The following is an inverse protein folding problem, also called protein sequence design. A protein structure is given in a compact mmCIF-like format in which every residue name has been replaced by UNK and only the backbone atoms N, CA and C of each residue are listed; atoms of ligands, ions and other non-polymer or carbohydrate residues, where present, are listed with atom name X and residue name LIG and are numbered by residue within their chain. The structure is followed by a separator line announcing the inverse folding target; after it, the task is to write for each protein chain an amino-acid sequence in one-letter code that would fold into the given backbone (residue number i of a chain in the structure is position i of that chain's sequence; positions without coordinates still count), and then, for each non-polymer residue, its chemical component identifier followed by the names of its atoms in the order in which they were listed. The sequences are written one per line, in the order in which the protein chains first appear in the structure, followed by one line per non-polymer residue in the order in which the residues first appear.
data_IF_149275160001
#
_entry.id   IF_149275160001
#
_cell.length_a   1.000
_cell.length_b   1.000
_cell.length_c   1.000
_cell.angle_alpha   90.00
_cell.angle_beta   90.00
_cell.angle_gamma   90.00
#
_symmetry.space_group_name_H-M   'P 1'
#
loop_
_entity.id
_entity.type
_entity.pdbx_description
1 polymer ?
#
# COMPACT_ATOMS: atom_id res chain seq x y z
N UNK A 1 -21.36 0.95 -9.98
CA UNK A 1 -22.61 1.18 -10.60
C UNK A 1 -23.41 0.62 -11.53
N UNK A 2 -24.54 -0.08 -11.46
CA UNK A 2 -25.86 -0.26 -12.20
C UNK A 2 -26.78 0.83 -12.02
N UNK A 3 -26.84 1.71 -13.98
CA UNK A 3 -28.06 2.61 -13.65
C UNK A 3 -28.61 2.34 -14.92
N UNK A 4 -29.79 1.68 -15.04
CA UNK A 4 -30.82 1.79 -16.12
C UNK A 4 -30.05 0.84 -16.88
N UNK A 5 -29.34 -0.69 -16.62
CA UNK A 5 -29.30 -1.38 -17.25
C UNK A 5 -27.38 -1.04 -17.86
N UNK A 6 -26.65 -0.02 -17.50
CA UNK A 6 -25.26 0.08 -18.20
C UNK A 6 -24.48 0.02 -16.87
N UNK A 7 -23.32 -0.25 -17.06
CA UNK A 7 -22.11 -0.34 -15.81
C UNK A 7 -21.52 1.53 -16.04
N UNK A 8 -22.27 2.13 -15.06
CA UNK A 8 -21.03 2.96 -14.79
C UNK A 8 -19.73 3.27 -14.11
N UNK A 9 -18.47 3.32 -14.92
CA UNK A 9 -17.32 3.44 -14.49
C UNK A 9 -17.50 4.23 -12.96
N UNK A 10 -16.85 3.75 -11.49
CA UNK A 10 -16.49 3.93 -10.81
C UNK A 10 -15.14 4.46 -10.30
N UNK A 11 -14.81 5.63 -9.87
CA UNK A 11 -13.63 5.35 -9.79
C UNK A 11 -12.82 5.55 -8.54
N UNK A 12 -11.40 4.93 -8.11
CA UNK A 12 -11.24 4.95 -6.70
C UNK A 12 -11.63 5.80 -5.48
N UNK A 13 -11.31 7.58 -6.32
CA UNK A 13 -11.43 8.49 -5.20
C UNK A 13 -12.98 8.86 -4.49
N UNK A 14 -14.10 7.85 -5.13
CA UNK A 14 -15.34 7.97 -4.40
C UNK A 14 -15.33 7.00 -3.73
N UNK A 15 -14.57 6.51 -3.37
CA UNK A 15 -14.95 5.46 -1.83
C UNK A 15 -14.03 5.91 -1.01
N UNK A 16 -13.56 7.08 -0.98
CA UNK A 16 -12.75 8.37 0.14
C UNK A 16 -13.76 8.80 0.47
N UNK A 17 -14.22 9.09 2.23
CA UNK A 17 -14.91 9.71 2.61
C UNK A 17 -14.59 11.28 3.44
N UNK A 18 -13.25 10.66 3.64
CA UNK A 18 -12.13 12.17 4.34
C UNK A 18 -11.61 12.88 3.06
N UNK A 19 -11.33 14.20 3.38
CA UNK A 19 -10.24 14.67 2.06
C UNK A 19 -8.53 14.10 3.08
N UNK A 20 -7.92 14.39 1.72
CA UNK A 20 -6.53 14.23 1.73
C UNK A 20 -5.51 15.42 2.25
N UNK A 21 -4.28 14.98 2.55
CA UNK A 21 -3.18 15.87 2.29
C UNK A 21 -3.14 16.85 1.25
N UNK A 22 -3.15 16.32 0.10
CA UNK A 22 -3.33 17.00 -1.34
C UNK A 22 -4.44 17.28 -1.53
N UNK A 23 -5.58 17.20 -1.22
CA UNK A 23 -6.41 18.61 -1.16
C UNK A 23 -6.50 19.74 -0.19
N UNK A 24 -6.01 19.07 0.79
CA UNK A 24 -5.09 20.11 1.80
C UNK A 24 -4.48 21.05 1.54
N UNK A 25 -3.18 20.64 1.04
CA UNK A 25 -2.10 21.07 0.09
C UNK A 25 -2.59 22.16 -0.89
N UNK A 26 -3.26 21.68 -1.84
CA UNK A 26 -4.39 22.23 -2.87
C UNK A 26 -5.39 23.72 -2.31
N UNK A 27 -5.61 23.54 -1.43
CA UNK A 27 -6.35 24.51 -0.77
C UNK A 27 -6.07 25.12 -0.60
N UNK A 28 -4.55 25.10 -0.27
CA UNK A 28 -3.20 26.52 0.31
C UNK A 28 -2.81 26.62 -1.14
N UNK A 29 -3.06 26.29 -2.08
CA UNK A 29 -2.55 27.10 -3.27
C UNK A 29 -1.20 26.05 -3.55
N UNK A 30 -0.94 25.28 -3.26
CA UNK A 30 0.61 24.01 -3.26
C UNK A 30 0.45 23.56 -4.53
N UNK A 31 1.61 23.23 -5.34
CA UNK A 31 1.68 22.00 -6.32
C UNK A 31 1.72 20.29 -5.38
N UNK A 32 0.95 19.54 -6.18
CA UNK A 32 1.11 18.37 -5.79
C UNK A 32 1.25 17.14 -6.40
N UNK A 33 1.54 15.96 -6.84
CA UNK A 33 2.28 14.94 -7.27
C UNK A 33 2.68 14.09 -6.97
N UNK A 34 1.99 12.66 -7.06
CA UNK A 34 2.74 11.22 -6.47
C UNK A 34 2.62 10.21 -7.74
N UNK A 35 3.55 9.40 -7.02
CA UNK A 35 3.48 8.17 -8.38
C UNK A 35 3.43 7.01 -7.70
N UNK A 36 2.31 6.11 -8.10
CA UNK A 36 2.55 4.84 -7.88
C UNK A 36 2.15 3.43 -8.87
N UNK A 37 2.08 2.50 -8.28
CA UNK A 37 1.86 0.82 -9.35
C UNK A 37 0.72 0.83 -10.05
N UNK A 38 -0.66 1.19 -10.02
CA UNK A 38 -1.61 1.23 -10.28
C UNK A 38 -2.60 2.18 -10.28
N UNK A 39 -3.37 2.53 -11.41
CA UNK A 39 -3.88 3.45 -11.47
C UNK A 39 -5.16 3.20 -10.61
N UNK A 40 -5.72 2.40 -10.00
CA UNK A 40 -6.59 2.41 -8.59
C UNK A 40 -6.13 3.49 -7.22
N UNK A 41 -4.84 3.77 -7.83
CA UNK A 41 -4.08 4.42 -6.63
C UNK A 41 -4.48 6.10 -6.89
N UNK A 42 -5.55 6.38 -7.90
CA UNK A 42 -6.04 7.53 -8.39
C UNK A 42 -6.75 7.99 -6.49
N UNK A 43 -7.28 7.06 -5.87
CA UNK A 43 -7.81 6.97 -4.42
C UNK A 43 -7.36 8.10 -3.60
N UNK A 44 -5.68 8.51 -3.82
CA UNK A 44 -4.75 9.62 -3.44
C UNK A 44 -5.95 10.76 -3.52
N UNK A 45 -6.53 11.25 -4.83
CA UNK A 45 -6.88 12.60 -5.15
C UNK A 45 -8.07 12.84 -3.99
N UNK A 46 -8.72 11.99 -3.01
CA UNK A 46 -9.92 12.39 -2.03
C UNK A 46 -10.83 12.29 -3.11
N UNK A 47 -12.05 12.83 -1.88
CA UNK A 47 -13.90 12.92 -2.72
C UNK A 47 -13.75 13.82 -3.57
N UNK A 48 -12.40 14.69 -3.91
CA UNK A 48 -13.34 15.91 -4.96
C UNK A 48 -12.65 14.61 -6.33
N UNK A 49 -11.80 13.94 -6.08
CA UNK A 49 -11.01 13.59 -7.62
C UNK A 49 -10.01 14.39 -8.05
N UNK A 50 -9.52 15.37 -7.02
CA UNK A 50 -8.58 16.43 -7.80
C UNK A 50 -7.19 16.51 -7.29
N UNK A 51 -7.43 16.19 -5.59
CA UNK A 51 -6.05 16.65 -4.71
C UNK A 51 -4.83 16.34 -5.20
N UNK A 52 -4.54 15.47 -6.66
CA UNK A 52 -2.90 15.69 -7.30
C UNK A 52 -3.18 16.04 -8.65
N UNK A 53 -2.09 17.37 -8.58
CA UNK A 53 -1.97 17.96 -9.88
C UNK A 53 -1.45 17.06 -11.15
N UNK A 54 -0.08 16.13 -10.64
CA UNK A 54 0.29 15.37 -11.50
C UNK A 54 0.03 14.22 -10.91
N UNK A 55 -0.48 12.72 -11.24
CA UNK A 55 -0.56 11.82 -10.78
C UNK A 55 -0.35 10.74 -11.83
N UNK A 56 1.57 9.80 -12.02
CA UNK A 56 1.76 9.28 -12.09
C UNK A 56 1.63 7.55 -11.93
N UNK A 57 1.11 6.43 -12.55
CA UNK A 57 0.87 4.94 -12.11
C UNK A 57 0.57 4.54 -12.71
N UNK A 58 1.67 3.76 -14.06
CA UNK A 58 1.83 2.78 -14.72
C UNK A 58 1.63 1.59 -13.94
N UNK A 59 0.28 0.73 -14.94
CA UNK A 59 0.21 -0.61 -14.52
C UNK A 59 0.93 -1.71 -14.07
N UNK A 60 1.22 -1.73 -13.20
CA UNK A 60 2.47 -3.10 -12.64
C UNK A 60 2.46 -3.95 -12.53
N UNK A 61 0.75 -4.54 -13.32
CA UNK A 61 0.39 -6.01 -14.12
C UNK A 61 0.49 -5.97 -15.55
N UNK A 62 1.45 -4.74 -16.38
CA UNK A 62 1.19 -4.59 -17.45
C UNK A 62 2.12 -5.36 -17.77
N UNK A 63 2.73 -6.02 -19.28
CA UNK A 63 3.40 -6.78 -19.97
C UNK A 63 4.49 -6.31 -20.52
N UNK A 64 5.66 -6.06 -19.49
CA UNK A 64 7.02 -5.79 -19.58
C UNK A 64 7.63 -5.61 -21.11
N UNK A 65 7.16 -6.64 -21.21
CA UNK A 65 7.75 -7.21 -23.37
C UNK A 65 7.29 -5.99 -23.62
N UNK A 66 6.35 -5.58 -24.05
CA UNK A 66 5.76 -4.38 -24.73
C UNK A 66 5.99 -3.00 -24.48
N UNK A 67 7.31 -2.85 -23.48
CA UNK A 67 7.23 -1.20 -23.12
C UNK A 67 8.67 -1.52 -22.63
N UNK A 68 8.97 -1.48 -21.24
CA UNK A 68 10.56 -1.12 -20.46
C UNK A 68 11.68 -2.43 -20.69
N UNK A 69 10.89 -3.84 -21.21
CA UNK A 69 11.77 -4.85 -20.74
C UNK A 69 11.49 -5.68 -22.17
N UNK A 70 11.80 -5.18 -23.24
CA UNK A 70 11.30 -5.91 -24.33
C UNK A 70 11.94 -7.57 -24.91
N UNK A 71 13.24 -8.06 -23.99
CA UNK A 71 13.60 -9.05 -23.58
C UNK A 71 13.08 -10.15 -22.76
N UNK A 72 12.03 -9.59 -22.26
CA UNK A 72 10.97 -10.25 -21.15
C UNK A 72 10.00 -11.53 -21.79
N UNK A 73 9.72 -12.46 -21.70
CA UNK A 73 9.16 -13.49 -22.04
C UNK A 73 7.27 -12.98 -21.91
N UNK A 74 6.89 -12.27 -23.65
CA UNK A 74 5.17 -12.29 -23.80
C UNK A 74 4.49 -12.43 -22.85
N UNK A 75 3.69 -11.48 -22.13
CA UNK A 75 2.69 -12.12 -21.56
C UNK A 75 3.31 -12.03 -19.54
N UNK A 76 4.37 -11.70 -19.72
CA UNK A 76 4.90 -11.63 -17.83
C UNK A 76 4.41 -10.24 -17.23
N UNK A 77 4.35 -10.21 -15.96
CA UNK A 77 3.94 -8.84 -15.69
C UNK A 77 5.21 -8.81 -14.79
N UNK A 78 5.44 -7.63 -14.76
CA UNK A 78 6.76 -6.66 -13.76
C UNK A 78 6.94 -7.13 -12.43
N UNK A 79 5.90 -7.77 -11.81
CA UNK A 79 5.95 -8.70 -10.78
C UNK A 79 6.33 -10.08 -10.83
N UNK A 80 6.17 -10.83 -11.73
CA UNK A 80 6.97 -11.96 -11.82
C UNK A 80 8.43 -11.75 -11.86
N UNK A 81 9.53 -10.78 -11.09
CA UNK A 81 10.37 -10.98 -11.05
C UNK A 81 11.01 -9.36 -10.08
N UNK A 82 12.01 -9.39 -8.98
CA UNK A 82 11.87 -8.24 -8.78
C UNK A 82 13.25 -7.39 -9.31
N UNK A 83 13.76 -8.35 -10.59
CA UNK A 83 14.49 -7.39 -11.57
C UNK A 83 13.62 -6.91 -12.41
N UNK A 84 12.53 -7.21 -12.63
CA UNK A 84 11.99 -6.74 -13.86
C UNK A 84 10.78 -5.40 -12.69
N UNK A 85 10.07 -5.77 -11.30
CA UNK A 85 10.24 -4.41 -10.40
C UNK A 85 10.93 -3.47 -9.98
N UNK A 86 12.04 -3.79 -10.36
CA UNK A 86 13.42 -2.77 -10.43
C UNK A 86 13.25 -1.76 -11.80
N UNK A 87 13.14 -2.65 -12.49
CA UNK A 87 12.83 -0.86 -14.11
C UNK A 87 11.79 -0.49 -13.98
N UNK A 88 10.62 -0.92 -13.58
CA UNK A 88 9.52 -0.53 -13.40
C UNK A 88 9.81 0.46 -12.03
N UNK A 89 10.59 0.01 -11.31
CA UNK A 89 11.13 1.61 -10.10
C UNK A 89 11.71 2.44 -10.71
N UNK A 90 12.57 2.36 -11.46
CA UNK A 90 13.25 3.08 -12.16
C UNK A 90 12.46 4.15 -13.39
N UNK A 91 11.60 3.32 -13.40
CA UNK A 91 10.69 4.51 -14.70
C UNK A 91 9.61 5.50 -13.63
N UNK A 92 9.14 4.49 -12.34
CA UNK A 92 9.03 5.52 -11.55
C UNK A 92 10.10 6.86 -11.00
N UNK A 93 11.22 6.42 -10.48
CA UNK A 93 11.83 7.17 -10.03
C UNK A 93 13.16 8.48 -11.06
N UNK A 94 12.60 8.20 -12.46
CA UNK A 94 12.42 9.24 -13.47
C UNK A 94 11.81 9.81 -13.56
N UNK A 95 9.95 9.39 -13.26
CA UNK A 95 9.07 10.75 -12.81
C UNK A 95 9.02 11.34 -11.75
N UNK A 96 9.69 10.96 -10.38
CA UNK A 96 10.26 12.00 -9.20
C UNK A 96 11.21 12.83 -9.63
N UNK A 97 12.39 12.16 -10.37
CA UNK A 97 13.21 13.37 -11.17
C UNK A 97 12.77 14.50 -11.75
N UNK A 98 11.68 14.36 -12.93
CA UNK A 98 11.02 14.83 -13.29
C UNK A 98 10.18 15.96 -12.67
N UNK A 99 9.88 15.67 -11.33
CA UNK A 99 9.07 16.48 -10.45
C UNK A 99 9.91 17.66 -9.37
N UNK A 100 10.78 16.93 -9.26
CA UNK A 100 11.99 17.74 -8.57
C UNK A 100 12.32 18.47 -9.75
N UNK A 101 12.43 18.79 -10.97
CA UNK A 101 12.98 19.19 -11.74
C UNK A 101 11.58 20.21 -12.36
N UNK A 102 10.96 20.24 -11.59
CA UNK A 102 10.01 21.41 -11.48
C UNK A 102 9.20 21.11 -13.23
N UNK A 103 8.97 19.54 -13.38
CA UNK A 103 8.52 18.91 -14.64
C UNK A 103 7.72 18.19 -14.64
N UNK A 104 6.60 17.98 -15.76
CA UNK A 104 5.42 17.09 -15.31
C UNK A 104 6.76 15.45 -15.43
N UNK A 105 5.71 14.54 -14.60
CA UNK A 105 6.25 13.43 -14.48
C UNK A 105 6.50 12.73 -15.28
N UNK A 106 5.76 12.77 -16.77
CA UNK A 106 5.80 11.98 -17.94
C UNK A 106 6.70 12.40 -19.24
N UNK A 107 7.76 13.73 -18.57
CA UNK A 107 8.22 14.28 -19.38
C UNK A 107 9.65 13.67 -20.06
N UNK A 108 9.18 13.30 -21.39
CA UNK A 108 10.30 12.60 -21.82
C UNK A 108 10.70 11.26 -21.64
N UNK A 109 9.20 10.44 -21.03
CA UNK A 109 8.68 9.55 -20.87
C UNK A 109 8.34 8.99 -22.07
N UNK A 110 8.16 7.52 -22.25
CA UNK A 110 7.51 6.97 -23.79
C UNK A 110 6.10 7.41 -23.18
N UNK A 111 5.15 7.62 -24.12
CA UNK A 111 3.80 7.70 -23.98
C UNK A 111 3.47 9.12 -23.25
N UNK A 112 4.59 10.14 -23.04
CA UNK A 112 4.05 11.49 -22.65
C UNK A 112 3.55 12.16 -23.34
N UNK A 113 2.20 12.95 -22.83
CA UNK A 113 1.73 13.97 -23.58
C UNK A 113 2.31 14.85 -23.85
N UNK A 114 2.24 15.55 -25.22
CA UNK A 114 3.00 16.93 -25.15
C UNK A 114 2.47 17.79 -24.23
N UNK A 115 3.65 18.33 -23.68
CA UNK A 115 3.25 19.49 -22.31
C UNK A 115 3.96 20.67 -23.07
N UNK A 116 4.64 20.38 -23.68
CA UNK A 116 5.00 21.95 -24.78
C UNK A 116 5.25 23.00 -23.81
N UNK A 117 6.26 22.82 -23.21
CA UNK A 117 7.13 23.98 -22.25
C UNK A 117 6.51 24.76 -20.75
N UNK A 118 5.15 23.95 -20.33
CA UNK A 118 4.76 24.08 -19.59
C UNK A 118 5.47 23.82 -18.54
N UNK A 119 5.99 24.36 -17.29
CA UNK A 119 6.58 23.76 -16.21
C UNK A 119 5.79 23.86 -14.94
N UNK A 120 5.32 22.70 -14.10
CA UNK A 120 4.23 22.98 -13.00
C UNK A 120 5.01 23.68 -11.89
N UNK A 121 6.46 23.60 -12.12
CA UNK A 121 6.89 24.06 -10.87
C UNK A 121 7.24 22.46 -9.53
N UNK A 122 8.39 22.64 -8.61
CA UNK A 122 8.73 21.68 -7.75
C UNK A 122 7.31 21.41 -6.92
N UNK A 123 6.74 19.80 -7.04
CA UNK A 123 5.93 19.86 -6.04
C UNK A 123 6.02 20.28 -4.55
N UNK A 124 4.85 20.89 -3.36
CA UNK A 124 5.02 21.07 -2.41
C UNK A 124 5.13 19.40 -1.66
N UNK A 125 4.38 18.54 -2.43
CA UNK A 125 4.24 16.93 -1.85
C UNK A 125 4.49 16.28 -3.15
N UNK A 126 5.24 15.19 -3.13
CA UNK A 126 5.43 14.84 -4.46
C UNK A 126 5.70 13.31 -3.26
N UNK A 127 5.72 12.14 -4.24
CA UNK A 127 6.64 11.05 -3.88
C UNK A 127 6.17 9.27 -4.56
N UNK A 128 6.34 8.22 -4.03
CA UNK A 128 6.28 7.04 -5.09
C UNK A 128 6.07 6.15 -4.18
N UNK A 129 5.49 4.52 -4.46
CA UNK A 129 5.56 3.56 -4.23
C UNK A 129 7.14 2.99 -4.41
N UNK A 130 7.98 2.07 -4.18
CA UNK A 130 8.74 1.20 -4.85
C UNK A 130 8.12 -0.48 -4.48
N UNK A 131 8.47 -1.35 -5.69
CA UNK A 131 7.89 -2.37 -5.81
C UNK A 131 8.87 -3.59 -5.81
N UNK A 132 9.87 -3.20 -5.81
CA UNK A 132 11.22 -4.37 -6.16
C UNK A 132 11.04 -5.09 -4.66
N UNK A 133 11.56 -4.29 -3.66
CA UNK A 133 11.57 -5.14 -2.35
C UNK A 133 10.27 -5.94 -1.93
N UNK A 134 9.10 -5.87 -2.58
CA UNK A 134 7.85 -6.13 -2.06
C UNK A 134 7.87 -7.74 -2.78
N UNK A 135 8.25 -7.75 -4.12
CA UNK A 135 8.57 -8.24 -5.04
C UNK A 135 9.92 -9.54 -4.79
N UNK A 136 11.13 -9.35 -3.88
CA UNK A 136 11.85 -9.98 -3.88
C UNK A 136 11.83 -10.98 -2.35
N UNK A 137 11.06 -10.39 -1.15
CA UNK A 137 10.23 -10.42 -0.49
C UNK A 137 9.31 -11.62 -0.62
N UNK A 138 8.20 -11.82 -1.29
CA UNK A 138 7.64 -12.67 -1.79
C UNK A 138 7.87 -14.12 -2.09
N UNK A 139 9.46 -13.69 -3.08
CA UNK A 139 9.85 -14.81 -3.96
C UNK A 139 9.78 -15.75 -3.17
N UNK A 140 9.80 -17.00 -3.32
CA UNK A 140 9.76 -18.77 -2.97
C UNK A 140 10.86 -18.77 -3.50
N UNK A 141 11.93 -18.82 -4.09
CA UNK A 141 12.65 -19.21 -4.85
C UNK A 141 13.95 -19.51 -3.15
N UNK A 142 14.88 -19.95 -2.95
CA UNK A 142 16.03 -19.90 -2.20
C UNK A 142 16.75 -18.59 -1.78
N UNK A 143 16.60 -17.90 -2.92
CA UNK A 143 17.26 -16.35 -2.82
C UNK A 143 16.25 -15.32 -2.89
N UNK A 144 15.31 -15.65 -2.77
CA UNK A 144 13.89 -14.81 -2.30
C UNK A 144 13.82 -14.46 -1.09
N UNK A 145 13.24 -13.68 -0.32
CA UNK A 145 12.47 -13.50 0.87
C UNK A 145 13.96 -13.38 1.92
N UNK A 146 13.63 -14.31 3.31
CA UNK A 146 14.51 -13.87 4.06
C UNK A 146 15.18 -15.51 5.05
N UNK A 147 16.40 -15.26 5.27
CA UNK A 147 17.22 -16.51 5.71
C UNK A 147 16.84 -17.06 6.32
N UNK A 148 16.52 -16.34 7.68
CA UNK A 148 16.40 -16.75 8.78
C UNK A 148 14.87 -16.12 9.69
N UNK A 149 14.60 -16.60 10.87
CA UNK A 149 13.47 -16.01 11.43
C UNK A 149 13.61 -14.26 12.23
N UNK A 150 15.00 -13.87 12.02
CA UNK A 150 15.11 -12.18 12.66
C UNK A 150 15.40 -11.86 11.50
N UNK A 151 14.75 -11.65 10.22
CA UNK A 151 14.36 -11.26 9.33
C UNK A 151 15.98 -11.11 8.35
N UNK A 152 17.53 -11.85 8.53
CA UNK A 152 18.03 -11.89 7.54
C UNK A 152 17.64 -11.63 6.30
N UNK A 153 18.12 -10.62 5.12
CA UNK A 153 17.72 -10.38 3.49
C UNK A 153 18.57 -11.58 3.28
N UNK A 154 17.41 -12.46 1.82
CA UNK A 154 18.13 -13.18 1.30
C UNK A 154 18.38 -12.77 0.14
N UNK A 155 19.73 -12.74 -1.07
CA UNK A 155 20.10 -12.25 -1.90
C UNK A 155 19.26 -11.46 -2.92
N UNK A 156 17.82 -11.56 -2.58
CA UNK A 156 17.17 -11.14 -3.51
C UNK A 156 16.40 -9.43 -3.12
N UNK A 157 16.52 -9.93 -1.62
CA UNK A 157 16.13 -8.60 -1.06
C UNK A 157 17.08 -7.89 -0.63
N UNK A 158 18.55 -8.52 -0.37
CA UNK A 158 19.27 -7.51 -0.61
C UNK A 158 19.40 -6.58 -1.78
N UNK A 159 19.59 -7.24 -2.54
CA UNK A 159 19.64 -6.83 -4.22
C UNK A 159 18.87 -5.47 -4.43
N UNK A 160 17.09 -5.83 -3.91
CA UNK A 160 15.96 -4.93 -4.06
C UNK A 160 16.58 -3.89 -3.18
N UNK A 161 16.70 -4.22 -1.82
CA UNK A 161 17.03 -2.55 -0.88
C UNK A 161 18.36 -2.05 -1.41
N UNK A 162 19.64 -2.52 -1.95
CA UNK A 162 20.48 -1.84 -2.80
C UNK A 162 20.00 -0.80 -3.82
N UNK A 163 19.05 -1.50 -4.51
CA UNK A 163 18.50 -0.75 -5.71
C UNK A 163 17.53 0.42 -5.27
N UNK A 164 17.02 0.13 -3.99
CA UNK A 164 16.03 1.18 -3.30
C UNK A 164 17.34 2.46 -3.11
N UNK A 165 17.87 1.77 -1.96
CA UNK A 165 18.97 2.71 -1.72
C UNK A 165 19.44 3.99 -2.41
N UNK A 166 20.22 3.15 -3.46
CA UNK A 166 20.45 4.18 -4.46
C UNK A 166 19.39 4.77 -5.67
N UNK A 167 18.51 4.74 -5.73
CA UNK A 167 17.27 5.32 -6.20
C UNK A 167 17.08 6.84 -5.33
N UNK A 168 16.78 6.14 -3.80
CA UNK A 168 16.75 7.27 -2.91
C UNK A 168 17.50 8.23 -3.36
N UNK A 169 18.97 7.91 -3.24
CA UNK A 169 20.29 8.44 -3.19
C UNK A 169 19.89 9.29 -4.44
N UNK A 170 19.54 8.83 -5.46
CA UNK A 170 19.18 9.78 -7.14
C UNK A 170 18.53 11.19 -6.66
N UNK A 171 17.33 10.68 -6.04
CA UNK A 171 16.31 11.55 -5.73
C UNK A 171 17.27 12.90 -4.66
N UNK A 172 17.95 12.71 -3.83
CA UNK A 172 18.47 13.41 -2.39
C UNK A 172 19.80 14.36 -3.59
N UNK A 173 20.00 13.85 -4.06
CA UNK A 173 21.11 14.58 -5.48
C UNK A 173 20.49 15.42 -6.06
N UNK A 174 19.16 15.03 -6.49
CA UNK A 174 18.78 15.94 -7.75
C UNK A 174 17.77 17.86 -6.70
N UNK A 175 17.58 16.81 -5.52
CA UNK A 175 17.12 17.91 -4.37
C UNK A 175 18.31 18.64 -4.16
N UNK A 176 19.35 18.14 -3.44
CA UNK A 176 20.74 18.96 -3.76
C UNK A 176 21.31 20.15 -4.59
N UNK A 177 21.36 19.53 -5.88
CA UNK A 177 21.60 20.32 -7.22
C UNK A 177 20.31 21.21 -7.81
N UNK A 178 19.32 21.11 -7.14
CA UNK A 178 18.16 22.10 -7.28
C UNK A 178 17.98 23.25 -5.75
N UNK A 179 19.34 23.16 -4.85
CA UNK A 179 19.29 23.22 -3.83
C UNK A 179 17.71 23.46 -2.41
N UNK A 180 16.94 22.45 -3.01
CA UNK A 180 15.81 22.08 -2.29
C UNK A 180 16.17 21.45 -1.29
N UNK A 181 17.22 20.37 -0.99
CA UNK A 181 17.12 19.50 -0.04
C UNK A 181 16.88 19.74 1.38
N UNK A 182 17.87 20.97 1.97
CA UNK A 182 17.47 21.61 3.33
C UNK A 182 16.06 22.18 3.20
N UNK A 183 15.01 22.41 2.53
CA UNK A 183 13.48 22.62 2.57
C UNK A 183 13.03 21.41 2.39
N UNK A 184 13.06 20.22 2.20
CA UNK A 184 12.55 19.09 2.08
C UNK A 184 12.52 18.01 3.14
N UNK A 185 11.34 17.56 3.46
CA UNK A 185 11.06 16.78 4.63
C UNK A 185 11.25 15.34 3.92
N UNK A 186 11.89 14.79 3.67
CA UNK A 186 12.20 13.31 3.19
C UNK A 186 11.48 12.10 4.70
N UNK A 187 10.32 11.62 4.07
CA UNK A 187 9.67 10.13 4.99
C UNK A 187 9.81 9.04 4.30
N UNK A 188 10.85 7.97 4.57
CA UNK A 188 10.82 6.53 4.17
C UNK A 188 9.97 5.81 4.91
N UNK A 189 9.16 4.64 4.22
CA UNK A 189 8.56 3.73 5.40
C UNK A 189 7.56 3.03 4.63
N UNK A 190 6.52 2.40 5.24
CA UNK A 190 5.95 1.43 4.28
C UNK A 190 4.55 1.08 4.44
N UNK A 191 3.35 0.85 3.71
CA UNK A 191 2.09 1.07 4.29
C UNK A 191 1.82 -0.60 4.92
N UNK A 192 2.27 -1.34 4.79
CA UNK A 192 2.68 -3.03 5.24
C UNK A 192 3.74 -3.60 5.35
N UNK A 193 4.02 -4.56 5.76
CA UNK A 193 5.25 -5.40 6.00
C UNK A 193 5.04 -6.34 4.41
N UNK A 194 5.44 -7.77 5.18
CA UNK A 194 5.06 -9.18 4.55
C UNK A 194 4.99 -10.21 5.69
N UNK A 195 4.30 -11.09 5.56
CA UNK A 195 4.69 -12.27 6.75
C UNK A 195 4.01 -13.69 6.01
N UNK A 196 4.67 -14.79 6.38
CA UNK A 196 5.53 -14.84 7.48
C UNK A 196 7.66 -14.60 6.86
N UNK A 197 8.18 -13.40 7.64
CA UNK A 197 9.52 -13.43 7.98
C UNK A 197 10.24 -14.76 7.77
N UNK A 198 9.68 -15.79 8.72
CA UNK A 198 10.12 -17.27 9.19
C UNK A 198 9.59 -17.61 7.93
N UNK A 199 9.95 -18.55 7.00
CA UNK A 199 9.63 -19.33 6.04
C UNK A 199 9.39 -20.98 6.75
N UNK A 200 10.14 -21.02 7.83
CA UNK A 200 9.96 -22.57 7.95
C UNK A 200 8.24 -22.59 9.07
N UNK A 201 7.34 -21.48 9.02
CA UNK A 201 6.10 -21.15 9.53
C UNK A 201 5.24 -20.92 8.37
N UNK A 202 5.57 -20.53 6.93
CA UNK A 202 4.84 -20.56 5.86
C UNK A 202 4.10 -21.79 5.61
N UNK A 203 2.59 -21.77 5.75
CA UNK A 203 1.06 -22.88 5.41
C UNK A 203 0.88 -22.07 4.67
N UNK A 204 0.55 -22.71 3.13
CA UNK A 204 -0.07 -21.99 2.31
C UNK A 204 -1.41 -22.98 2.49
N UNK A 205 -2.56 -22.37 2.22
CA UNK A 205 -4.27 -22.65 2.43
C UNK A 205 -4.80 -22.11 0.99
N UNK A 206 -5.71 -22.76 0.53
CA UNK A 206 -6.96 -22.47 -0.54
C UNK A 206 -7.49 -21.68 0.15
N UNK A 207 -7.40 -20.75 -0.55
CA UNK A 207 -8.61 -19.32 0.05
C UNK A 207 -10.15 -19.19 -0.74
N UNK A 208 -9.53 -20.31 -1.66
CA UNK A 208 -11.37 -20.16 -2.35
C UNK A 208 -11.91 -21.48 -1.80
N UNK A 209 -11.58 -22.42 -1.15
CA UNK A 209 -11.86 -23.77 -0.57
C UNK A 209 -12.52 -22.94 0.75
N UNK A 210 -11.69 -21.60 1.80
CA UNK A 210 -12.27 -21.58 2.83
C UNK A 210 -13.13 -20.72 2.38
N UNK A 211 -13.55 -19.80 1.45
CA UNK A 211 -14.51 -19.27 1.07
C UNK A 211 -15.91 -19.68 0.65
N UNK A 212 -15.45 -21.22 0.17
CA UNK A 212 -16.50 -21.96 -0.19
C UNK A 212 -16.81 -22.76 0.98
N UNK A 213 -16.41 -23.23 1.92
CA UNK A 213 -16.79 -23.53 3.67
C UNK A 213 -17.94 -22.23 4.24
N UNK A 214 -17.42 -21.08 4.08
CA UNK A 214 -17.91 -20.29 4.86
C UNK A 214 -19.15 -20.03 3.50
N UNK A 215 -19.47 -20.22 2.28
CA UNK A 215 -20.77 -19.79 1.62
C UNK A 215 -21.49 -20.94 1.76
N UNK A 216 -21.40 -21.97 1.99
CA UNK A 216 -21.94 -23.73 2.83
C UNK A 216 -22.73 -23.03 3.72
N UNK A 217 -22.05 -22.30 4.82
CA UNK A 217 -23.07 -21.72 5.49
C UNK A 217 -23.70 -20.83 5.76
N UNK A 218 -23.20 -19.59 4.82
CA UNK A 218 -23.57 -18.35 4.86
C UNK A 218 -23.52 -17.78 3.55
N UNK A 219 -24.03 -17.75 2.84
CA UNK A 219 -24.04 -17.23 1.41
C UNK A 219 -23.32 -16.01 1.34
N UNK A 220 -21.65 -16.25 0.72
CA UNK A 220 -21.17 -15.05 0.36
C UNK A 220 -21.50 -14.07 -0.72
N UNK A 221 -21.44 -13.17 -0.75
CA UNK A 221 -21.08 -12.41 -1.49
C UNK A 221 -20.34 -11.72 -2.32
N UNK A 222 -18.82 -11.77 -1.29
CA UNK A 222 -17.52 -10.98 -2.03
C UNK A 222 -16.51 -11.52 -0.86
N UNK A 223 -15.23 -11.86 -1.25
CA UNK A 223 -14.24 -12.35 -0.16
C UNK A 223 -12.64 -11.77 -1.01
N UNK A 224 -12.00 -11.52 0.10
CA UNK A 224 -10.48 -11.56 -0.15
C UNK A 224 -9.97 -12.09 0.83
N UNK A 225 -8.82 -12.84 -0.06
CA UNK A 225 -8.15 -13.41 1.33
C UNK A 225 -6.51 -13.15 0.51
N UNK A 226 -5.67 -12.85 1.42
CA UNK A 226 -3.95 -13.02 1.59
C UNK A 226 -3.28 -13.68 2.79
N UNK A 227 -2.87 -12.96 3.66
CA UNK A 227 -2.36 -13.30 5.45
C UNK A 227 -3.99 -13.02 6.08
N UNK A 228 -5.44 -12.46 5.70
CA UNK A 228 -5.95 -12.21 6.11
C UNK A 228 -7.54 -12.91 5.30
N UNK A 229 -8.81 -13.11 5.90
CA UNK A 229 -9.24 -13.48 5.06
C UNK A 229 -10.67 -11.94 5.85
N UNK A 230 -11.63 -11.89 4.47
CA UNK A 230 -12.57 -10.83 4.81
C UNK A 230 -13.71 -11.27 4.21
N UNK A 231 -14.84 -10.99 4.42
CA UNK A 231 -16.08 -12.40 3.79
C UNK A 231 -17.20 -11.02 3.86
N UNK A 232 -17.93 -10.60 3.27
CA UNK A 232 -19.09 -9.74 2.79
C UNK A 232 -20.57 -11.03 2.55
N UNK A 233 -21.21 -10.82 3.46
CA UNK A 233 -22.33 -11.58 3.37
C UNK A 233 -24.11 -11.46 2.70
N UNK A 234 -24.74 -11.88 2.26
CA UNK A 234 -25.54 -12.07 1.40
C UNK A 234 -26.40 -11.57 2.13
N UNK A 235 -26.80 -12.07 3.80
CA UNK A 235 -27.44 -11.89 5.19
C UNK A 235 -26.41 -11.51 6.14
N UNK A 236 -25.94 -10.39 6.91
CA UNK A 236 -25.60 -10.53 7.74
C UNK A 236 -26.20 -10.92 8.98
N UNK A 237 -26.96 -11.66 9.19
CA UNK A 237 -27.58 -11.85 10.00
C UNK A 237 -27.07 -13.69 10.43
N UNK A 238 -26.73 -14.15 9.21
CA UNK A 238 -25.84 -15.47 9.11
C UNK A 238 -24.21 -15.22 9.79
N UNK A 239 -24.09 -14.32 10.18
CA UNK A 239 -22.27 -14.03 10.54
C UNK A 239 -22.14 -15.42 11.59
N UNK A 240 -23.00 -15.04 12.40
CA UNK A 240 -22.52 -16.76 13.35
C UNK A 240 -22.42 -18.29 12.86
N UNK A 241 -23.26 -18.67 11.77
CA UNK A 241 -22.94 -19.68 10.98
C UNK A 241 -21.65 -19.66 10.26
N UNK A 242 -21.43 -18.30 9.78
CA UNK A 242 -20.15 -18.21 9.18
C UNK A 242 -18.28 -18.36 9.88
N UNK A 243 -19.19 -18.02 11.00
CA UNK A 243 -17.72 -17.95 12.17
C UNK A 243 -18.11 -19.64 12.76
N UNK A 244 -18.94 -19.96 13.08
CA UNK A 244 -18.99 -21.85 13.17
C UNK A 244 -18.30 -22.20 12.62
N UNK A 245 -19.08 -22.62 11.21
CA UNK A 245 -17.89 -22.79 10.26
C UNK A 245 -16.57 -22.85 9.80
N UNK A 246 -15.80 -21.58 10.48
CA UNK A 246 -14.49 -21.23 10.19
C UNK A 246 -13.94 -22.06 11.42
N UNK A 247 -14.51 -21.99 12.65
CA UNK A 247 -13.68 -21.76 14.23
C UNK A 247 -14.08 -23.66 14.20
N UNK A 248 -15.02 -24.52 13.61
CA UNK A 248 -15.15 -25.72 14.25
C UNK A 248 -15.10 -26.34 12.29
N UNK A 249 -14.52 -26.22 11.58
CA UNK A 249 -14.57 -26.61 10.06
C UNK A 249 -14.61 -28.42 10.32
N UNK A 250 -15.57 -28.97 9.44
CA UNK A 250 -15.97 -29.93 8.81
C UNK A 250 -14.90 -30.55 8.11
N UNK A 251 -13.72 -31.09 8.53
CA UNK A 251 -12.93 -32.07 8.11
C UNK A 251 -12.05 -31.85 7.00
N UNK A 252 -12.71 -30.89 6.02
CA UNK A 252 -11.78 -31.29 4.40
C UNK A 252 -10.96 -30.01 4.55
N UNK A 253 -11.25 -28.72 4.88
CA UNK A 253 -10.72 -27.49 5.04
C UNK A 253 -10.06 -27.03 6.32
N UNK A 254 -9.11 -26.43 6.12
CA UNK A 254 -8.47 -26.22 8.06
C UNK A 254 -8.03 -24.87 7.50
N UNK A 255 -9.31 -23.58 7.94
CA UNK A 255 -8.83 -22.34 7.73
C UNK A 255 -7.86 -21.75 8.44
N UNK A 256 -6.83 -22.51 9.19
CA UNK A 256 -6.14 -21.84 10.00
C UNK A 256 -6.30 -20.54 11.10
N UNK A 257 -7.32 -20.32 11.11
CA UNK A 257 -7.93 -19.15 12.12
C UNK A 257 -7.47 -18.83 13.66
N UNK A 258 -7.39 -18.42 13.33
CA UNK A 258 -6.56 -17.77 14.88
C UNK A 258 -7.30 -17.53 15.66
N UNK A 259 -8.22 -16.33 15.57
CA UNK A 259 -9.00 -15.36 16.26
C UNK A 259 -10.42 -15.38 14.49
N UNK A 260 -11.43 -15.28 14.94
CA UNK A 260 -12.65 -15.12 14.05
C UNK A 260 -13.79 -13.88 14.44
N UNK A 261 -13.39 -12.64 13.87
CA UNK A 261 -13.97 -11.26 13.95
C UNK A 261 -15.67 -11.23 13.62
N UNK A 262 -16.09 -10.71 14.05
CA UNK A 262 -17.69 -10.79 13.63
C UNK A 262 -18.59 -9.65 14.01
N UNK A 263 -19.26 -8.78 12.92
CA UNK A 263 -19.73 -7.80 13.16
C UNK A 263 -21.20 -7.75 14.42
N UNK A 264 -20.90 -8.99 15.51
CA UNK A 264 -21.92 -9.19 16.14
C UNK A 264 -20.97 -9.22 17.90
N UNK A 265 -19.81 -8.98 17.59
CA UNK A 265 -18.63 -9.21 18.58
C UNK A 265 -18.52 -7.93 19.26
N UNK A 266 -18.52 -7.60 20.23
CA UNK A 266 -18.96 -6.27 20.93
C UNK A 266 -16.45 -5.59 20.66
N UNK A 267 -17.44 -4.25 20.46
CA UNK A 267 -16.14 -3.78 19.82
C UNK A 267 -15.67 -3.53 18.03
N UNK A 268 -16.04 -4.86 17.56
CA UNK A 268 -15.80 -5.32 15.95
C UNK A 268 -16.28 -3.56 15.18
N UNK A 269 -17.26 -3.03 15.41
CA UNK A 269 -17.63 -1.43 14.85
C UNK A 269 -16.41 -0.28 15.03
N UNK A 270 -15.75 -0.51 16.65
CA UNK A 270 -14.87 0.63 16.45
C UNK A 270 -13.55 0.30 15.99
N UNK A 271 -13.35 -1.39 15.20
CA UNK A 271 -12.08 -1.66 14.76
C UNK A 271 -11.88 -1.40 13.14
N UNK A 272 -13.57 -1.93 12.95
CA UNK A 272 -13.40 -2.07 11.79
C UNK A 272 -14.36 -1.29 10.79
N UNK A 273 -15.24 -0.26 11.37
CA UNK A 273 -16.54 -0.07 11.15
C UNK A 273 -17.70 -1.16 11.52
N UNK A 274 -18.60 -0.39 10.74
CA UNK A 274 -20.57 -0.69 11.11
C UNK A 274 -20.56 -1.20 9.54
N UNK A 275 -20.97 -2.66 9.30
CA UNK A 275 -21.05 -3.29 8.24
C UNK A 275 -23.06 -2.96 8.06
N UNK A 276 -23.41 -2.69 8.77
CA UNK A 276 -24.92 -2.11 8.59
C UNK A 276 -25.05 -0.81 8.10
N UNK A 277 -23.88 0.21 8.39
CA UNK A 277 -23.98 1.26 8.03
C UNK A 277 -22.84 1.77 6.35
N UNK A 278 -21.55 0.29 6.74
CA UNK A 278 -20.88 0.79 5.77
C UNK A 278 -20.84 -0.80 4.62
N UNK A 279 -21.50 -0.92 3.59
CA UNK A 279 -21.43 -2.02 3.04
C UNK A 279 -19.82 -2.47 2.30
N UNK A 280 -18.81 -1.29 2.67
CA UNK A 280 -17.54 -1.52 2.47
C UNK A 280 -16.72 -2.62 3.35
N UNK A 281 -17.43 -2.35 4.77
CA UNK A 281 -16.92 -3.03 5.91
C UNK A 281 -17.43 -4.72 6.09
N UNK A 282 -16.44 -5.96 6.04
CA UNK A 282 -16.89 -7.08 6.09
C UNK A 282 -17.67 -7.25 6.98
N UNK A 283 -18.39 -8.44 6.76
CA UNK A 283 -19.70 -9.00 8.03
C UNK A 283 -18.33 -9.36 9.28
N UNK A 284 -17.56 -10.53 8.66
CA UNK A 284 -16.86 -11.61 9.41
C UNK A 284 -14.57 -10.83 8.42
N UNK A 285 -14.24 -11.20 9.73
CA UNK A 285 -12.36 -11.13 9.37
C UNK A 285 -11.91 -12.02 10.04
N UNK A 286 -10.74 -12.58 9.19
CA UNK A 286 -10.35 -13.60 9.91
C UNK A 286 -9.02 -13.43 10.22
N UNK A 287 -8.39 -13.29 11.90
CA UNK A 287 -6.76 -13.32 11.65
C UNK A 287 -6.66 -14.90 11.14
N UNK A 288 -5.52 -15.01 10.77
CA UNK A 288 -5.06 -16.50 10.44
C UNK A 288 -3.77 -16.63 11.67
N UNK A 289 -3.61 -17.86 12.09
CA UNK A 289 -2.43 -18.30 12.58
C UNK A 289 -0.75 -18.03 12.24
N UNK A 290 0.00 -17.42 12.91
CA UNK A 290 1.28 -17.23 11.98
C UNK A 290 1.71 -18.02 11.07
N UNK A 291 1.83 -17.27 9.91
CA UNK A 291 3.09 -17.57 8.96
C UNK A 291 1.76 -18.55 7.64
N UNK A 292 0.36 -18.72 8.19
CA UNK A 292 -0.85 -18.87 6.89
C UNK A 292 -0.89 -18.05 5.86
N UNK A 293 -0.68 -17.97 4.56
CA UNK A 293 -1.04 -17.53 3.48
C UNK A 293 -2.14 -18.26 2.70
N UNK A 294 -2.90 -17.39 2.48
CA UNK A 294 -4.33 -18.33 1.49
C UNK A 294 -3.91 -18.25 -0.04
N UNK A 295 -2.97 -18.56 -0.23
CA UNK A 295 -2.57 -18.67 -1.52
C UNK A 295 -1.92 -20.23 -1.55
N UNK A 296 -2.11 -20.59 -2.83
CA UNK A 296 -1.43 -21.80 -3.28
C UNK A 296 0.00 -21.83 -4.56
N UNK A 297 -0.29 -20.12 -4.60
CA UNK A 297 0.77 -20.24 -5.59
C UNK A 297 1.96 -20.51 -5.04
N UNK A 298 3.04 -21.41 -5.74
CA UNK A 298 4.61 -22.02 -5.72
C UNK A 298 5.22 -20.98 -5.92
N UNK A 299 5.05 -19.91 -6.35
CA UNK A 299 5.89 -18.82 -6.58
C UNK A 299 6.07 -17.45 -5.26
N UNK A 300 5.39 -17.50 -4.22
CA UNK A 300 5.02 -17.14 -2.97
C UNK A 300 5.02 -17.60 -1.40
N UNK A 301 5.92 -17.30 -0.93
CA UNK A 301 6.20 -17.59 0.43
C UNK A 301 5.51 -16.84 1.14
N UNK A 302 4.99 -15.73 1.34
CA UNK A 302 4.93 -14.25 2.11
C UNK A 302 3.16 -13.67 1.76
N UNK A 303 2.52 -12.93 2.41
CA UNK A 303 2.09 -12.07 1.76
C UNK A 303 1.34 -10.89 2.62
N UNK A 304 0.49 -9.95 2.75
CA UNK A 304 0.39 -8.95 4.00
C UNK A 304 -1.24 -8.46 3.84
N UNK A 305 -1.42 -7.49 4.64
CA UNK A 305 -2.81 -7.28 5.14
C UNK A 305 -3.50 -7.65 6.38
N UNK A 306 -2.69 -8.85 6.68
CA UNK A 306 -2.89 -9.79 7.56
C UNK A 306 -2.60 -8.56 9.52
N UNK A 307 -2.39 -9.50 10.79
CA UNK A 307 -2.46 -8.85 11.66
C UNK A 307 -0.99 -9.44 12.45
N UNK A 308 -0.31 -10.03 11.42
CA UNK A 308 0.98 -10.50 12.47
C UNK A 308 2.08 -9.33 12.39
N UNK A 309 2.75 -9.14 13.13
CA UNK A 309 3.75 -8.53 13.54
C UNK A 309 4.97 -8.44 12.34
N UNK A 310 5.63 -9.00 11.84
CA UNK A 310 6.01 -9.25 10.28
C UNK A 310 5.26 -8.51 9.53
N UNK A 311 4.05 -7.75 9.62
CA UNK A 311 3.28 -7.16 8.46
C UNK A 311 3.04 -5.70 8.84
N UNK A 312 2.36 -5.65 10.10
CA UNK A 312 1.96 -4.56 10.80
C UNK A 312 2.90 -3.44 11.28
N UNK A 313 4.42 -3.89 11.80
CA UNK A 313 5.35 -3.43 11.95
C UNK A 313 6.62 -2.74 11.03
N UNK A 314 6.63 -1.50 10.68
CA UNK A 314 7.08 -1.35 9.66
C UNK A 314 8.08 -0.24 9.79
N UNK A 315 9.18 -0.03 9.03
CA UNK A 315 10.08 0.84 9.47
C UNK A 315 9.46 2.27 8.93
N UNK A 316 10.14 3.15 9.95
CA UNK A 316 9.59 4.70 9.49
C UNK A 316 11.05 5.55 9.44
N UNK A 317 11.41 6.20 8.44
CA UNK A 317 12.60 6.85 8.79
C UNK A 317 12.43 8.39 8.31
N UNK A 318 12.45 9.50 9.07
CA UNK A 318 12.49 10.82 8.77
C UNK A 318 14.04 12.08 8.38
N UNK A 319 13.88 12.15 7.25
CA UNK A 319 15.52 13.30 7.35
C UNK A 319 15.28 14.33 6.88
N UNK A 320 15.86 15.50 7.16
CA UNK A 320 15.91 16.42 6.39
C UNK A 320 17.73 17.42 6.97
N UNK A 321 18.62 18.13 6.22
CA UNK A 321 19.81 18.52 6.84
C UNK A 321 20.12 19.00 8.10
N UNK A 322 18.74 19.84 8.91
CA UNK A 322 18.34 20.20 9.62
C UNK A 322 18.36 18.91 10.81
N UNK A 323 18.05 17.97 11.01
CA UNK A 323 18.19 17.27 11.89
C UNK A 323 19.40 16.34 12.37
N UNK A 324 19.30 16.37 14.14
CA UNK A 324 20.48 15.33 14.08
C UNK A 324 20.06 13.82 14.24
N UNK A 325 21.11 13.41 13.72
CA UNK A 325 20.66 11.57 13.58
C UNK A 325 20.32 11.19 15.21
N UNK A 326 18.97 10.40 15.48
CA UNK A 326 18.39 10.14 16.58
C UNK A 326 17.95 8.95 16.02
N UNK A 327 17.36 7.73 17.40
CA UNK A 327 16.05 6.75 17.42
C UNK A 327 15.55 7.26 18.44
N UNK A 328 14.05 7.58 17.81
CA UNK A 328 13.05 7.40 18.97
C UNK A 328 12.42 6.14 18.89
N UNK A 329 12.42 5.50 20.45
CA UNK A 329 11.41 4.60 20.41
C UNK A 329 10.37 4.73 21.11
N UNK A 330 9.64 6.02 20.82
CA UNK A 330 7.90 6.06 20.83
C UNK A 330 7.05 5.52 20.07
N UNK A 331 6.04 4.46 20.21
CA UNK A 331 5.19 3.93 19.27
C UNK A 331 4.43 4.86 18.99
N UNK A 332 4.83 4.65 17.39
CA UNK A 332 3.79 5.58 16.21
C UNK A 332 3.51 4.82 15.88
N UNK A 333 2.53 5.32 14.67
CA UNK A 333 1.41 4.36 13.94
C UNK A 333 2.08 5.89 12.44
N UNK A 334 1.41 4.56 11.52
CA UNK A 334 1.39 5.41 9.94
C UNK A 334 0.38 6.30 9.61
N UNK A 335 -0.56 6.28 10.14
CA UNK A 335 -1.81 7.35 10.34
C UNK A 335 -1.23 9.11 10.73
N UNK A 336 -0.23 8.77 11.71
CA UNK A 336 0.66 9.97 12.13
C UNK A 336 1.36 10.75 10.78
N UNK A 337 1.86 9.88 9.73
CA UNK A 337 2.12 10.56 8.31
C UNK A 337 2.28 11.63 8.03
N UNK A 338 0.74 11.45 7.56
CA UNK A 338 0.01 12.86 6.78
C UNK A 338 -0.10 14.00 7.75
N UNK A 339 -0.55 14.12 8.84
CA UNK A 339 -0.99 15.44 9.80
C UNK A 339 0.89 16.02 9.67
N UNK A 340 1.56 15.06 10.13
CA UNK A 340 3.10 15.33 10.19
C UNK A 340 3.66 16.31 8.59
N UNK A 341 2.91 15.71 7.99
CA UNK A 341 3.68 16.56 6.56
C UNK A 341 3.11 17.65 6.23
N UNK A 342 1.84 17.85 6.70
CA UNK A 342 1.26 19.81 6.74
C UNK A 342 1.91 20.05 7.28
N UNK A 343 1.95 19.43 8.91
CA UNK A 343 2.47 20.46 9.77
C UNK A 343 4.00 20.86 9.39
N UNK A 344 4.95 19.82 8.54
CA UNK A 344 6.53 20.44 7.93
C UNK A 344 5.89 21.34 6.94
N UNK A 345 4.72 21.73 6.48
CA UNK A 345 4.08 22.55 5.40
C UNK A 345 3.87 23.88 5.80
N UNK A 346 3.93 24.02 7.62
CA UNK A 346 3.55 25.18 8.19
C UNK A 346 1.77 24.89 7.81
N UNK A 347 1.25 23.94 7.65
CA UNK A 347 -0.59 23.97 7.57
C UNK A 347 -0.88 23.10 8.86
N UNK A 348 -2.06 23.64 9.60
CA UNK A 348 -2.53 22.92 10.67
C UNK A 348 -2.90 21.79 10.18
N UNK A 349 -2.90 20.24 10.92
CA UNK A 349 -2.88 19.18 10.66
C UNK A 349 -4.77 18.58 10.96
N UNK A 350 -5.10 19.99 11.21
CA UNK A 350 -6.78 19.67 11.50
C UNK A 350 -7.38 20.02 10.35
N UNK A 351 -7.17 20.63 9.94
CA UNK A 351 -7.52 20.85 7.86
C UNK A 351 -7.84 19.06 7.44
N UNK A 352 -7.05 18.66 8.03
CA UNK A 352 -7.23 16.61 7.46
C UNK A 352 -8.46 16.18 8.52
N UNK A 353 -9.84 16.55 7.82
CA UNK A 353 -10.66 15.59 8.30
C UNK A 353 -11.09 14.54 9.45
N UNK A 354 -9.78 13.84 9.36
CA UNK A 354 -9.76 12.26 9.96
C UNK A 354 -8.89 12.53 10.84
N UNK A 355 -8.42 13.63 11.37
CA UNK A 355 -7.34 14.38 12.31
C UNK A 355 -8.35 14.75 12.96
N UNK A 356 -9.30 15.90 12.49
CA UNK A 356 -10.26 16.20 13.52
C UNK A 356 -10.98 15.30 14.44
N UNK A 357 -11.36 14.18 13.71
CA UNK A 357 -12.40 13.09 14.17
C UNK A 357 -11.87 12.06 15.13
N UNK A 358 -10.74 11.68 14.79
CA UNK A 358 -9.95 10.79 15.60
C UNK A 358 -8.36 11.24 17.00
N UNK A 359 -8.17 12.69 16.86
CA UNK A 359 -7.14 13.39 17.54
C UNK A 359 -6.07 13.08 17.14
N UNK A 360 -5.57 12.40 15.63
CA UNK A 360 -4.55 11.68 15.32
C UNK A 360 -3.24 12.58 15.49
N UNK A 361 -1.69 12.67 15.73
CA UNK A 361 -1.36 13.69 16.61
C UNK A 361 -0.13 13.69 15.15
N UNK A 362 0.93 14.46 15.29
CA UNK A 362 1.57 14.30 14.14
C UNK A 362 3.21 13.73 15.48
N UNK A 363 4.03 12.99 14.03
CA UNK A 363 5.08 11.90 14.72
C UNK A 363 5.89 12.92 16.12
N UNK A 364 6.25 12.19 16.66
CA UNK A 364 7.23 13.15 18.08
C UNK A 364 8.10 13.05 17.30
N UNK A 365 9.07 14.06 18.02
CA UNK A 365 10.44 14.42 17.78
C UNK A 365 11.13 15.09 17.36
N UNK A 366 10.55 15.83 16.52
CA UNK A 366 9.86 16.81 15.74
C UNK A 366 10.30 18.31 15.32
N UNK A 367 11.27 19.14 15.50
CA UNK A 367 11.10 20.40 15.43
C UNK A 367 11.82 21.30 14.16
N UNK A 368 10.67 21.63 13.26
CA UNK A 368 11.20 22.06 11.84
C UNK A 368 11.86 23.45 12.21
#
# INVERSE_FOLDING_TARGET
AKHHGACEPVFPHQFIRVNTIFEVAKTFGLHTAWSDKHPAYELVNGPSGAGVDDFFAPEINSDPSKSLIPSAKPGSSFTDKWTYAEVYDDYKVQAILNQIDGKWSDDGLAGAADTAGRRPGTPAIFGMNFQALSVAQKDASAAGGYVDAAGAPGPEVADALAHTDASIGKMLAALEARHLLRSTLVIVTAKHGQSPIDKTLHRAVDGDAVAALVDAAAPVVGHIEDDVALYWLANPATAAAAVHALESPAASVDPRADTVFSAADPGFAAMFGDPTRDPHTPDVIVKVKKGTIYSLSKKKDAEHGGFADDDAHVALLVSNPKLHGAINDEPVRTKQVAPTILDALDLDPRWLEAVRREGTQTLPGFDY
#
